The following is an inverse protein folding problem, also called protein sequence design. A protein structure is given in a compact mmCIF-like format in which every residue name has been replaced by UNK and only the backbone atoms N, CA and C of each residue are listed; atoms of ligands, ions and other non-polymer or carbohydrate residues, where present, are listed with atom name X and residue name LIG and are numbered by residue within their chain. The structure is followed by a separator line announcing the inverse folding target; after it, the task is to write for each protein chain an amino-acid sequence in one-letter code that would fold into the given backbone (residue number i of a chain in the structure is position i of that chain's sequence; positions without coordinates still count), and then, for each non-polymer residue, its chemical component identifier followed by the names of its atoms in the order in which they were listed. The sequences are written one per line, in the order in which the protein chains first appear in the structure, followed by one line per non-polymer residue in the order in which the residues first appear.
data_IF_764901238392
#
_entry.id   IF_764901238392
#
_cell.length_a   1.000
_cell.length_b   1.000
_cell.length_c   1.000
_cell.angle_alpha   90.00
_cell.angle_beta   90.00
_cell.angle_gamma   90.00
#
_symmetry.space_group_name_H-M   'P 1'
#
loop_
_entity.id
_entity.type
_entity.pdbx_description
1 polymer ?
#
# COMPACT_ATOMS: atom_id res chain seq x y z
N UNK A 1 -11.14 -2.77 6.98
CA UNK A 1 -10.93 -4.34 6.31
C UNK A 1 -10.89 -3.95 4.71
N UNK A 2 -9.48 -3.92 4.50
CA UNK A 2 -9.21 -2.72 2.81
C UNK A 2 -9.55 -4.17 2.05
N UNK A 3 -8.79 -5.36 2.27
CA UNK A 3 -9.20 -6.24 1.00
C UNK A 3 -10.42 -7.31 1.05
N UNK A 4 -11.20 -7.51 -0.13
CA UNK A 4 -12.21 -8.59 -0.08
C UNK A 4 -11.94 -9.49 -1.53
N UNK A 5 -12.05 -10.60 -0.87
CA UNK A 5 -12.33 -11.73 -2.08
C UNK A 5 -13.66 -11.71 -2.41
N UNK A 6 -13.58 -11.88 -3.90
CA UNK A 6 -15.21 -12.12 -4.65
C UNK A 6 -15.12 -13.37 -4.97
N UNK A 7 -15.63 -14.55 -4.10
CA UNK A 7 -15.62 -15.97 -4.33
C UNK A 7 -16.18 -16.13 -5.92
N UNK A 8 -16.76 -15.39 -6.46
CA UNK A 8 -17.22 -15.84 -7.89
C UNK A 8 -16.31 -16.09 -8.96
N UNK A 9 -15.30 -14.89 -9.15
CA UNK A 9 -14.17 -14.49 -9.63
C UNK A 9 -12.86 -15.55 -9.07
N UNK A 10 -12.62 -15.58 -7.60
CA UNK A 10 -11.89 -16.51 -7.64
C UNK A 10 -11.50 -17.98 -7.95
N UNK A 11 -9.98 -18.39 -8.75
CA UNK A 11 -10.16 -20.09 -8.99
C UNK A 11 -9.29 -20.30 -8.16
N UNK A 12 -8.58 -20.13 -7.05
CA UNK A 12 -7.78 -20.67 -6.03
C UNK A 12 -5.98 -20.58 -6.60
N UNK A 13 -5.67 -20.00 -7.21
CA UNK A 13 -4.23 -20.39 -7.63
C UNK A 13 -3.09 -19.59 -6.58
N UNK A 14 -3.68 -19.49 -5.16
CA UNK A 14 -2.90 -19.11 -4.51
C UNK A 14 -1.67 -18.07 -4.97
N UNK A 15 -1.62 -17.25 -5.83
CA UNK A 15 -0.83 -16.58 -5.85
C UNK A 15 -0.91 -15.14 -4.73
N UNK A 16 -1.61 -14.52 -4.30
CA UNK A 16 -2.68 -13.72 -2.92
C UNK A 16 -1.43 -14.40 -1.60
N UNK A 17 -2.08 -15.46 -1.83
CA UNK A 17 -1.47 -16.60 -0.56
C UNK A 17 0.03 -16.12 -0.58
N UNK A 18 0.78 -16.75 -1.48
CA UNK A 18 2.41 -16.35 -1.52
C UNK A 18 2.69 -15.00 -1.74
N UNK A 19 2.16 -14.50 -1.81
CA UNK A 19 2.63 -12.63 -1.65
C UNK A 19 2.38 -12.08 -0.89
N UNK A 20 1.66 -12.56 0.31
CA UNK A 20 0.76 -11.75 1.86
C UNK A 20 2.19 -11.93 2.44
N UNK A 21 2.61 -10.85 2.90
CA UNK A 21 3.45 -10.75 3.78
C UNK A 21 3.10 -10.59 5.20
N UNK A 22 2.15 -10.56 5.54
CA UNK A 22 1.01 -10.79 7.23
C UNK A 22 0.81 -12.39 7.25
N UNK A 23 0.59 -12.89 5.88
CA UNK A 23 0.40 -14.66 6.07
C UNK A 23 -0.86 -14.40 6.66
N UNK A 24 -1.82 -13.95 6.17
CA UNK A 24 -3.35 -13.56 6.28
C UNK A 24 -4.15 -14.25 5.25
N UNK A 25 -3.59 -14.56 4.05
CA UNK A 25 -4.16 -14.71 3.02
C UNK A 25 -4.10 -16.60 2.68
N UNK A 26 -5.15 -17.08 2.81
CA UNK A 26 -5.34 -18.22 2.90
C UNK A 26 -6.10 -19.27 2.07
N UNK A 27 -5.99 -20.72 1.48
CA UNK A 27 -7.09 -21.01 0.45
C UNK A 27 -8.41 -21.88 1.92
N UNK A 28 -9.64 -21.47 1.45
CA UNK A 28 -10.59 -22.73 1.83
C UNK A 28 -10.37 -23.94 1.35
N UNK A 29 -9.95 -24.82 1.59
CA UNK A 29 -9.74 -26.30 0.37
C UNK A 29 -11.04 -26.92 0.67
N UNK A 30 -12.05 -26.47 1.12
CA UNK A 30 -13.73 -26.96 0.78
C UNK A 30 -14.12 -26.03 -0.57
N UNK A 31 -13.64 -25.08 -0.54
CA UNK A 31 -14.71 -24.11 -1.61
C UNK A 31 -13.27 -24.38 -2.59
N UNK A 32 -11.83 -24.53 -2.37
CA UNK A 32 -10.85 -23.93 -3.55
C UNK A 32 -11.11 -22.45 -3.45
N UNK A 33 -11.07 -21.58 -2.23
CA UNK A 33 -11.15 -20.45 -3.09
C UNK A 33 -10.41 -19.77 -1.78
N UNK A 34 -9.76 -18.55 -2.15
CA UNK A 34 -9.06 -17.31 -1.42
C UNK A 34 -9.48 -16.97 0.16
N UNK A 35 -9.46 -16.88 1.14
CA UNK A 35 -10.22 -15.59 1.89
C UNK A 35 -9.11 -15.01 2.86
N UNK A 36 -9.50 -14.37 3.95
CA UNK A 36 -8.74 -13.48 4.09
C UNK A 36 -9.13 -14.13 5.98
N UNK A 37 -8.04 -14.35 6.88
CA UNK A 37 -8.59 -15.03 7.84
C UNK A 37 -8.37 -13.87 8.91
N UNK A 38 -7.72 -13.04 8.96
CA UNK A 38 -7.37 -11.76 9.90
C UNK A 38 -7.75 -10.60 9.32
N UNK A 39 -8.64 -10.26 8.97
CA UNK A 39 -8.95 -8.68 8.32
C UNK A 39 -7.76 -7.90 8.94
N UNK A 40 -7.64 -7.79 10.63
CA UNK A 40 -7.29 -6.87 10.93
C UNK A 40 -5.81 -6.40 11.07
N UNK A 41 -4.99 -7.68 10.83
CA UNK A 41 -3.84 -7.89 10.96
C UNK A 41 -3.18 -7.13 9.10
N UNK A 42 -4.00 -7.04 8.27
CA UNK A 42 -3.70 -6.31 7.33
C UNK A 42 -2.87 -5.01 6.99
N UNK A 43 -1.96 -5.32 6.14
CA UNK A 43 -0.91 -3.99 6.13
C UNK A 43 -1.25 -3.23 5.03
N UNK A 44 -2.21 -3.50 4.26
CA UNK A 44 -2.89 -2.83 3.26
C UNK A 44 -1.55 -2.51 2.27
N UNK A 45 -0.84 -3.22 1.77
CA UNK A 45 0.14 -2.90 0.71
C UNK A 45 -0.69 -3.33 -0.79
N UNK A 46 -1.78 -3.89 -0.27
CA UNK A 46 -2.71 -4.42 -2.03
C UNK A 46 -1.75 -5.01 -3.08
N UNK A 47 -0.47 -6.25 -2.58
CA UNK A 47 0.09 -6.79 -3.12
C UNK A 47 -0.54 -7.93 -3.65
N UNK A 48 -1.69 -8.77 -3.06
CA UNK A 48 -2.58 -9.78 -3.36
C UNK A 48 -3.68 -9.07 -4.04
N UNK A 49 -4.47 -7.79 -4.10
CA UNK A 49 -4.76 -7.17 -5.28
C UNK A 49 -4.22 -6.99 -6.48
N UNK A 50 -3.21 -6.47 -6.39
CA UNK A 50 -2.46 -6.00 -7.81
C UNK A 50 -1.95 -7.44 -8.25
N UNK A 51 -1.81 -8.25 -7.70
CA UNK A 51 -1.46 -10.07 -8.10
C UNK A 51 -2.17 -11.02 -8.77
N UNK A 52 -3.57 -10.45 -8.21
CA UNK A 52 -4.31 -11.67 -8.47
C UNK A 52 -4.77 -11.11 -10.45
N UNK A 53 -4.51 -12.62 -10.82
CA UNK A 53 -4.78 -12.15 -12.19
C UNK A 53 -6.68 -12.58 -13.11
N UNK A 54 -7.30 -12.99 -12.10
CA UNK A 54 -8.35 -12.98 -12.35
C UNK A 54 -9.16 -11.99 -11.85
N UNK A 55 -8.09 -10.65 -11.08
CA UNK A 55 -9.03 -8.97 -10.75
C UNK A 55 -10.47 -9.80 -9.45
N UNK A 56 -9.92 -11.07 -8.54
CA UNK A 56 -10.97 -11.42 -7.45
C UNK A 56 -10.55 -10.76 -6.21
N UNK A 57 -9.66 -10.01 -6.27
CA UNK A 57 -10.00 -8.93 -4.74
C UNK A 57 -10.09 -7.70 -4.98
N UNK A 58 -10.95 -7.39 -4.41
CA UNK A 58 -11.04 -5.72 -4.45
C UNK A 58 -10.77 -5.06 -2.90
N UNK A 59 -10.52 -3.39 -2.68
CA UNK A 59 -10.20 -2.79 -2.27
C UNK A 59 -11.48 -2.27 -0.98
N UNK A 60 -11.87 -2.45 0.11
CA UNK A 60 -13.16 -1.83 0.11
C UNK A 60 -13.22 -0.87 1.84
N UNK A 61 -13.86 -0.34 2.24
CA UNK A 61 -13.50 -0.12 3.53
C UNK A 61 -12.51 1.18 3.63
N UNK A 62 -11.96 1.85 2.62
CA UNK A 62 -11.23 2.88 2.99
C UNK A 62 -11.47 4.19 2.82
N UNK A 63 -11.27 4.85 4.40
CA UNK A 63 -12.09 6.20 4.51
C UNK A 63 -11.92 6.81 3.58
N UNK A 64 -10.66 7.13 2.75
CA UNK A 64 -10.22 8.33 1.75
C UNK A 64 -10.06 8.34 0.49
N UNK A 65 -10.34 6.52 -0.24
CA UNK A 65 -11.02 6.62 -1.41
C UNK A 65 -11.67 5.15 -1.57
N UNK A 66 -11.66 4.37 -0.89
CA UNK A 66 -12.76 3.32 -0.68
C UNK A 66 -13.49 3.04 0.37
N UNK A 67 -14.29 4.61 1.26
CA UNK A 67 -15.03 3.95 1.67
C UNK A 67 -16.38 3.10 1.85
N UNK A 68 -17.18 2.64 2.81
CA UNK A 68 -18.28 1.52 2.39
C UNK A 68 -19.27 1.86 1.38
N UNK A 69 -19.11 0.79 -0.02
CA UNK A 69 -20.41 1.18 -0.76
C UNK A 69 -19.22 2.15 -2.00
N UNK A 70 -18.07 2.29 -1.88
CA UNK A 70 -16.98 2.42 -2.96
C UNK A 70 -16.49 1.27 -3.18
N UNK A 71 -15.58 1.33 -4.32
CA UNK A 71 -14.79 -0.40 -4.93
C UNK A 71 -13.51 0.13 -6.06
N UNK A 72 -12.83 -0.63 -5.37
CA UNK A 72 -11.42 0.23 -5.68
C UNK A 72 -11.18 -1.69 -6.47
N UNK A 73 -10.80 -1.36 -8.42
CA UNK A 73 -10.50 -2.60 -8.68
C UNK A 73 -9.24 -2.23 -9.29
N UNK A 74 -7.73 -2.99 -9.32
CA UNK A 74 -6.72 -2.87 -10.52
C UNK A 74 -7.12 -3.82 -11.50
N UNK A 75 -6.12 -2.90 -12.95
CA UNK A 75 -6.37 -4.09 -13.64
C UNK A 75 -4.85 -3.79 -14.22
N UNK A 76 -4.14 -5.24 -14.32
CA UNK A 76 -2.93 -4.76 -14.64
C UNK A 76 -2.82 -5.65 -15.79
N UNK A 77 -1.76 -4.51 -16.77
CA UNK A 77 -1.73 -4.98 -18.01
C UNK A 77 0.47 -5.00 -18.10
N UNK A 78 1.25 -5.47 -19.04
CA UNK A 78 2.33 -5.84 -19.49
C UNK A 78 2.89 -4.73 -18.58
N UNK A 79 2.62 -3.36 -18.71
CA UNK A 79 3.24 -2.17 -18.47
C UNK A 79 2.82 -1.07 -18.07
N UNK A 80 1.37 -1.32 -17.57
CA UNK A 80 1.01 -0.71 -16.41
C UNK A 80 -0.41 -0.97 -15.78
N UNK A 81 -0.63 -0.83 -14.18
CA UNK A 81 -1.48 -0.76 -13.83
C UNK A 81 -2.76 0.39 -13.79
N UNK A 82 -4.01 0.01 -13.87
CA UNK A 82 -4.89 0.46 -14.33
C UNK A 82 -5.74 0.62 -12.60
N UNK A 83 -5.91 1.56 -11.81
CA UNK A 83 -7.12 1.79 -10.75
C UNK A 83 -8.53 2.17 -11.04
N UNK A 84 -9.74 1.44 -11.13
CA UNK A 84 -11.21 2.15 -11.61
C UNK A 84 -11.54 2.14 -10.20
N UNK A 85 -12.10 3.57 -9.48
CA UNK A 85 -12.36 3.59 -8.22
C UNK A 85 -14.03 3.68 -8.80
N UNK A 86 -15.29 3.17 -8.03
CA UNK A 86 -16.43 3.37 -8.33
C UNK A 86 -16.87 3.67 -7.45
N UNK A 87 -17.46 4.47 -7.59
CA UNK A 87 -18.27 5.31 -6.43
C UNK A 87 -19.82 4.67 -6.33
N UNK A 88 -20.02 5.31 -4.61
CA UNK A 88 -21.45 4.52 -4.50
C UNK A 88 -22.50 5.66 -5.60
N UNK A 89 -22.11 6.84 -5.56
CA UNK A 89 -23.38 7.53 -6.43
C UNK A 89 -23.13 7.12 -7.78
N UNK A 90 -22.09 5.91 -8.46
CA UNK A 90 -22.25 5.78 -9.64
C UNK A 90 -21.03 6.17 -10.58
N UNK A 91 -20.33 7.10 -9.72
CA UNK A 91 -19.39 8.02 -10.33
C UNK A 91 -18.35 6.89 -10.78
N UNK A 92 -17.19 7.08 -11.88
CA UNK A 92 -15.97 6.04 -11.79
C UNK A 92 -14.71 6.93 -12.51
N UNK A 93 -13.70 7.14 -11.59
CA UNK A 93 -12.50 7.66 -11.62
C UNK A 93 -11.44 6.31 -11.59
N UNK A 94 -10.99 6.67 -12.94
CA UNK A 94 -9.51 5.83 -12.84
C UNK A 94 -8.08 6.65 -12.98
N UNK A 95 -7.10 6.18 -12.31
CA UNK A 95 -5.58 6.08 -12.01
C UNK A 95 -4.91 5.19 -13.12
N UNK A 96 -4.27 6.02 -13.57
CA UNK A 96 -3.04 4.99 -14.02
C UNK A 96 -1.70 4.88 -14.14
N UNK A 97 -0.84 4.17 -13.71
CA UNK A 97 0.21 3.89 -13.54
C UNK A 97 1.47 3.09 -13.90
N UNK A 98 2.81 3.36 -14.25
CA UNK A 98 3.73 2.60 -15.41
C UNK A 98 3.84 1.26 -14.47
N UNK A 99 4.68 0.54 -14.66
CA UNK A 99 4.98 -0.60 -13.96
C UNK A 99 6.65 -0.44 -14.49
N UNK A 100 7.24 -0.32 -13.34
CA UNK A 100 8.79 -0.55 -13.61
C UNK A 100 9.42 -1.92 -14.32
N UNK A 101 9.62 -1.34 -15.33
CA UNK A 101 10.59 -2.20 -16.44
C UNK A 101 11.75 -2.81 -16.02
N UNK A 102 12.69 -1.67 -15.48
CA UNK A 102 13.91 -1.83 -15.40
C UNK A 102 14.06 -3.02 -14.87
N UNK A 103 15.84 -3.69 -14.46
CA UNK A 103 15.88 -5.04 -14.01
C UNK A 103 15.78 -4.38 -12.37
N UNK A 104 15.61 -5.21 -11.70
CA UNK A 104 16.63 -5.24 -9.97
C UNK A 104 17.82 -4.79 -9.98
N UNK A 105 18.15 -3.25 -9.10
CA UNK A 105 19.59 -2.46 -9.41
C UNK A 105 19.48 -2.31 -10.33
N UNK A 106 18.52 -1.35 -11.11
CA UNK A 106 19.07 -0.78 -12.36
C UNK A 106 19.49 0.94 -12.11
N UNK A 107 18.42 1.24 -10.81
CA UNK A 107 19.07 2.67 -10.27
C UNK A 107 20.42 2.41 -10.32
N UNK A 108 21.34 3.89 -10.71
CA UNK A 108 22.40 3.63 -10.07
C UNK A 108 22.94 3.39 -8.77
N UNK A 109 23.89 2.83 -8.28
CA UNK A 109 24.01 2.92 -6.70
C UNK A 109 24.67 4.24 -6.19
N UNK A 110 24.54 4.73 -4.91
CA UNK A 110 24.60 5.85 -4.87
C UNK A 110 26.30 6.22 -5.06
N UNK A 111 27.14 4.86 -5.10
CA UNK A 111 28.65 4.93 -4.99
C UNK A 111 28.81 4.43 -6.44
N UNK A 112 28.11 4.71 -7.61
CA UNK A 112 28.51 5.09 -9.16
C UNK A 112 28.02 6.90 -9.20
N UNK A 113 27.54 7.60 -8.50
CA UNK A 113 28.14 9.04 -8.67
C UNK A 113 28.41 9.49 -7.43
N UNK A 114 28.88 11.12 -7.65
CA UNK A 114 29.43 11.89 -6.46
C UNK A 114 28.29 11.83 -5.01
N UNK A 115 29.21 10.94 -4.07
CA UNK A 115 28.07 11.20 -2.91
C UNK A 115 27.77 12.81 -2.88
N UNK A 116 26.88 13.06 -2.18
CA UNK A 116 25.94 13.70 -2.13
C UNK A 116 26.93 14.92 -0.86
N UNK A 117 26.99 16.25 -0.94
CA UNK A 117 27.90 16.74 0.08
C UNK A 117 26.64 17.21 1.04
N UNK A 118 27.70 17.55 2.54
CA UNK A 118 27.24 17.66 3.52
C UNK A 118 25.88 18.93 3.38
N UNK A 119 26.42 20.12 2.88
CA UNK A 119 25.33 21.16 2.08
C UNK A 119 23.56 20.61 1.01
N UNK A 120 24.36 19.99 0.48
CA UNK A 120 23.20 18.75 -0.60
C UNK A 120 22.15 18.48 0.31
N UNK A 121 23.04 17.71 1.52
CA UNK A 121 21.88 17.09 2.32
C UNK A 121 21.38 17.94 3.93
N UNK A 122 22.07 18.87 3.91
CA UNK A 122 21.47 20.32 4.51
C UNK A 122 20.34 21.20 3.73
N UNK A 123 20.36 21.14 2.50
CA UNK A 123 19.31 21.80 1.95
C UNK A 123 17.85 22.13 1.83
N UNK A 124 17.31 23.35 1.91
CA UNK A 124 16.31 22.96 1.99
C UNK A 124 14.78 22.32 1.29
N UNK A 125 15.18 21.70 0.02
CA UNK A 125 14.72 20.66 -0.71
C UNK A 125 14.59 19.05 0.27
N UNK A 126 15.83 19.03 0.93
CA UNK A 126 15.71 17.82 1.83
C UNK A 126 15.29 17.93 3.15
N UNK A 127 14.75 19.14 3.46
CA UNK A 127 14.37 19.60 4.68
C UNK A 127 12.64 18.84 4.75
N UNK A 128 12.40 18.21 5.61
CA UNK A 128 11.05 17.51 5.90
C UNK A 128 10.37 18.20 6.77
N UNK A 129 11.06 19.35 7.60
CA UNK A 129 10.27 20.01 8.15
C UNK A 129 9.57 21.70 7.53
N UNK A 130 8.39 21.32 7.16
CA UNK A 130 7.93 22.56 6.93
C UNK A 130 8.19 23.93 7.88
N UNK A 131 8.15 24.80 7.22
CA UNK A 131 9.03 26.03 8.11
C UNK A 131 7.26 26.11 8.81
N UNK A 132 5.92 26.09 9.08
CA UNK A 132 5.12 26.19 9.92
C UNK A 132 5.42 24.91 11.41
N UNK A 133 6.29 23.79 11.32
CA UNK A 133 6.73 23.42 12.01
C UNK A 133 7.76 23.65 12.84
N UNK A 134 8.32 24.43 12.57
CA UNK A 134 9.63 25.26 13.23
C UNK A 134 9.08 25.84 14.46
N UNK A 135 10.02 25.53 15.48
CA UNK A 135 9.38 25.93 16.97
C UNK A 135 10.61 26.88 16.88
N UNK A 136 10.77 27.75 17.24
CA UNK A 136 11.47 28.63 17.87
C UNK A 136 12.17 27.76 19.12
N UNK A 137 11.66 27.04 19.92
CA UNK A 137 12.07 26.78 21.07
C UNK A 137 11.21 25.14 21.56
N UNK A 138 11.67 24.07 21.38
CA UNK A 138 11.00 23.51 22.33
C UNK A 138 10.37 22.86 23.51
N UNK A 139 9.35 22.38 23.65
CA UNK A 139 8.97 22.40 25.25
C UNK A 139 9.69 21.92 25.74
N UNK A 140 10.42 22.69 27.24
CA UNK A 140 11.18 21.70 28.08
C UNK A 140 9.60 21.09 28.03
N UNK A 141 10.14 19.81 28.25
CA UNK A 141 9.65 18.18 28.50
C UNK A 141 9.99 18.32 29.95
N UNK A 142 8.47 18.20 30.86
CA UNK A 142 8.92 18.58 32.09
C UNK A 142 9.22 17.21 32.71
N UNK A 143 10.05 17.31 33.58
CA UNK A 143 10.51 15.24 34.30
C UNK A 143 9.21 14.58 34.13
N UNK A 144 9.80 12.98 33.84
CA UNK A 144 9.18 12.13 33.41
C UNK A 144 8.58 11.95 34.92
N UNK A 145 7.09 11.74 34.80
CA UNK A 145 7.02 11.39 36.24
C UNK A 145 7.21 9.97 37.39
N UNK A 146 7.44 9.99 38.49
CA UNK A 146 8.07 9.03 39.17
C UNK A 146 8.18 7.12 39.04
N UNK A 147 8.47 6.54 38.88
CA UNK A 147 8.10 5.25 38.57
C UNK A 147 7.26 4.98 39.76
N UNK A 148 6.25 4.44 39.80
CA UNK A 148 5.61 3.27 40.72
C UNK A 148 6.49 2.29 41.22
N UNK A 149 6.16 3.01 42.62
CA UNK A 149 6.85 1.62 43.45
C UNK A 149 6.69 0.26 43.43
#
# INVERSE_FOLDING_TARGET
MPTYVLPGKCKGCMQCVDICPSDIMHIDTSQGRAYNIEPSYCWECFACVKSCPEGAIEVRGYADFAPLGHRVVPNRTTDRIYWTIRMRDGQVKEFEFPIRKTKWKSIPSPAEGPAPSADDLAGPLLSFEPDYLAVDALPSLGAPPPKPL
#
